data_IF_076833858098
#
_entry.id   IF_076833858098
#
_cell.length_a   1.000
_cell.length_b   1.000
_cell.length_c   1.000
_cell.angle_alpha   90.00
_cell.angle_beta   90.00
_cell.angle_gamma   90.00
#
_symmetry.space_group_name_H-M   'P 1'
#
loop_
_entity.id
_entity.type
_entity.pdbx_description
1 polymer ?
#
# COMPACT_ATOMS: atom_id res chain seq x y z
N UNK A 1 25.13 19.09 27.39
CA UNK A 1 24.10 17.90 27.72
C UNK A 1 22.86 18.36 27.31
N UNK A 2 22.40 18.60 26.00
CA UNK A 2 21.06 18.73 25.53
C UNK A 2 20.15 17.49 25.10
N UNK A 3 19.28 17.01 26.13
CA UNK A 3 18.50 15.52 25.78
C UNK A 3 17.10 15.34 24.82
N UNK A 4 16.91 15.24 23.99
CA UNK A 4 16.04 15.40 23.24
C UNK A 4 14.56 14.04 23.56
N UNK A 5 13.62 14.60 24.14
CA UNK A 5 12.29 13.51 24.20
C UNK A 5 11.44 13.71 23.47
N UNK A 6 10.82 12.66 22.97
CA UNK A 6 9.13 12.89 21.42
C UNK A 6 8.70 12.36 22.56
N UNK A 7 7.45 13.56 22.58
CA UNK A 7 6.03 13.23 23.76
C UNK A 7 4.82 12.82 22.29
N UNK A 8 3.87 12.41 22.44
CA UNK A 8 2.38 12.57 21.25
C UNK A 8 1.42 13.40 21.50
N UNK A 9 0.87 13.87 20.41
CA UNK A 9 -0.51 14.44 20.34
C UNK A 9 -1.82 13.19 19.67
N UNK A 10 -2.17 13.45 20.64
CA UNK A 10 -3.68 12.57 19.69
C UNK A 10 -4.65 13.42 19.19
N UNK A 11 -4.95 12.85 17.83
CA UNK A 11 -6.76 13.28 17.69
C UNK A 11 -7.65 11.86 18.06
N UNK A 12 -8.54 12.33 19.42
CA UNK A 12 -8.88 10.59 19.71
C UNK A 12 -8.77 10.82 21.38
N UNK A 13 -10.01 10.08 22.00
CA UNK A 13 -9.78 10.01 23.69
C UNK A 13 -8.69 9.50 24.61
N UNK A 14 -7.60 9.16 23.74
CA UNK A 14 -6.14 8.53 24.51
C UNK A 14 -5.41 9.79 25.25
N UNK A 15 -5.62 9.57 26.42
CA UNK A 15 -4.88 10.32 27.33
C UNK A 15 -3.22 10.49 26.95
N UNK A 16 -2.44 11.36 26.76
CA UNK A 16 -1.35 11.31 26.17
C UNK A 16 -0.34 11.69 27.43
N UNK A 17 0.85 11.32 28.25
CA UNK A 17 0.72 11.33 29.75
C UNK A 17 2.59 11.45 29.45
N UNK A 18 2.97 12.68 29.97
CA UNK A 18 4.28 13.04 30.31
C UNK A 18 5.27 12.62 31.33
N UNK A 19 6.16 11.83 31.81
CA UNK A 19 6.45 11.89 33.12
C UNK A 19 7.96 12.60 33.02
N UNK A 20 8.24 13.41 33.56
CA UNK A 20 9.75 13.69 33.90
C UNK A 20 10.19 13.46 35.17
N UNK A 21 11.28 12.74 35.12
CA UNK A 21 11.84 11.97 36.57
C UNK A 21 13.43 12.45 36.87
N UNK A 22 13.94 12.78 38.10
CA UNK A 22 15.43 13.19 38.48
C UNK A 22 14.90 11.85 39.45
N UNK A 23 16.28 11.39 38.99
CA UNK A 23 16.75 9.89 40.41
C UNK A 23 18.39 10.03 40.84
N UNK A 24 18.16 9.67 42.19
CA UNK A 24 18.84 9.50 43.42
C UNK A 24 19.81 7.78 42.73
N UNK A 25 20.60 7.55 42.67
CA UNK A 25 20.44 6.48 42.73
C UNK A 25 20.83 5.85 44.11
N UNK A 26 19.28 4.46 44.59
CA UNK A 26 19.67 4.30 45.95
C UNK A 26 19.91 2.74 46.33
N UNK A 27 20.58 2.21 46.86
CA UNK A 27 21.17 0.90 46.76
C UNK A 27 19.99 -0.19 46.70
N UNK A 28 20.12 -0.82 45.48
CA UNK A 28 19.63 -2.72 45.87
C UNK A 28 20.73 -3.16 44.80
N UNK A 29 21.05 -4.07 45.02
CA UNK A 29 21.83 -5.36 44.57
C UNK A 29 21.63 -5.55 43.01
N UNK A 30 22.26 -5.06 41.91
CA UNK A 30 23.26 -5.96 41.34
C UNK A 30 24.52 -5.51 40.38
N UNK A 31 25.84 -5.25 40.63
CA UNK A 31 26.92 -5.26 39.50
C UNK A 31 26.82 -4.10 38.38
N UNK A 32 28.09 -3.38 38.51
CA UNK A 32 28.97 -3.18 37.55
C UNK A 32 29.04 -1.99 36.13
N UNK A 33 28.17 -0.87 36.30
CA UNK A 33 29.50 0.23 36.02
C UNK A 33 28.89 1.90 36.34
N UNK A 34 29.58 1.74 37.85
CA UNK A 34 29.75 3.65 38.04
C UNK A 34 28.49 3.61 38.79
N UNK A 35 29.24 4.54 39.85
CA UNK A 35 28.15 5.71 41.13
C UNK A 35 27.92 7.20 39.94
N UNK A 36 26.53 6.97 39.54
CA UNK A 36 25.98 7.59 38.93
C UNK A 36 24.28 7.82 39.35
N UNK A 37 23.64 9.42 39.00
CA UNK A 37 22.70 9.69 39.43
C UNK A 37 21.53 9.93 37.80
N UNK A 38 20.60 9.73 37.81
CA UNK A 38 20.06 10.11 36.72
C UNK A 38 19.03 10.22 36.17
N UNK A 39 18.52 11.14 35.45
CA UNK A 39 17.12 11.25 34.51
C UNK A 39 16.36 10.73 33.63
N UNK A 40 15.61 9.83 33.79
CA UNK A 40 14.79 8.61 33.07
C UNK A 40 13.55 9.63 32.93
N UNK A 41 12.77 9.88 31.78
CA UNK A 41 12.04 10.12 31.15
C UNK A 41 11.24 8.96 30.30
N UNK A 42 10.06 8.74 30.95
CA UNK A 42 8.96 8.04 30.76
C UNK A 42 7.72 8.11 30.14
N UNK A 43 7.36 7.78 29.00
CA UNK A 43 6.18 8.11 27.85
C UNK A 43 5.41 6.67 28.05
N UNK A 44 4.08 7.11 28.18
CA UNK A 44 2.97 5.46 28.14
C UNK A 44 1.80 6.12 27.18
N UNK A 45 1.43 5.44 26.27
CA UNK A 45 -0.04 5.37 25.64
C UNK A 45 -0.28 4.46 24.72
N UNK A 46 -1.45 3.61 25.64
CA UNK A 46 -2.03 2.55 25.04
C UNK A 46 -1.06 1.50 25.05
N UNK A 47 -0.50 0.73 24.33
CA UNK A 47 0.40 -0.36 24.25
C UNK A 47 2.14 -0.01 23.63
N UNK A 48 2.57 1.48 23.38
CA UNK A 48 3.13 1.79 22.81
C UNK A 48 4.04 2.43 24.31
N UNK A 49 5.34 2.70 24.59
CA UNK A 49 6.41 3.21 25.50
C UNK A 49 7.39 3.39 24.86
N UNK A 50 8.12 4.65 25.22
CA UNK A 50 9.14 5.20 24.55
C UNK A 50 10.24 5.89 25.77
N UNK A 51 11.35 5.51 25.75
CA UNK A 51 12.33 5.85 26.87
C UNK A 51 13.79 6.39 26.31
N UNK A 52 14.10 7.09 26.91
CA UNK A 52 15.73 8.47 26.75
C UNK A 52 16.26 8.88 27.91
N UNK A 53 17.56 8.51 27.83
CA UNK A 53 18.59 8.75 29.03
C UNK A 53 19.87 9.18 27.92
N UNK A 54 20.34 9.99 29.07
CA UNK A 54 21.48 10.93 28.46
C UNK A 54 22.63 10.56 29.05
N UNK A 55 24.05 10.70 28.68
CA UNK A 55 25.65 10.72 29.43
C UNK A 55 26.52 11.74 29.48
N UNK A 56 26.52 12.12 30.60
CA UNK A 56 27.33 13.59 30.63
C UNK A 56 28.98 13.12 30.83
N UNK A 57 29.76 14.02 30.09
CA UNK A 57 31.21 13.81 30.40
C UNK A 57 31.98 14.34 31.26
N UNK A 58 30.99 15.14 32.25
CA UNK A 58 31.69 15.94 33.51
C UNK A 58 31.00 14.60 34.78
N UNK A 59 31.06 13.66 34.69
CA UNK A 59 31.42 12.08 35.71
C UNK A 59 30.20 12.02 35.86
N UNK A 60 28.77 12.24 35.33
CA UNK A 60 27.54 11.19 35.23
C UNK A 60 27.28 10.95 34.18
N UNK A 61 27.10 9.48 33.89
CA UNK A 61 26.40 8.60 32.60
C UNK A 61 25.32 7.39 33.51
N UNK A 62 24.19 7.25 32.36
CA UNK A 62 22.88 7.08 33.21
C UNK A 62 22.61 5.68 31.93
N UNK A 63 22.28 5.04 32.80
CA UNK A 63 21.88 2.95 32.33
C UNK A 63 20.69 2.78 32.85
N UNK A 64 20.10 1.56 32.00
CA UNK A 64 19.35 0.90 32.57
C UNK A 64 19.90 -0.13 33.04
N UNK A 65 19.12 -1.00 33.64
CA UNK A 65 19.80 -2.56 33.92
C UNK A 65 18.47 -3.37 34.44
N UNK A 66 18.09 -4.65 33.96
CA UNK A 66 16.64 -5.40 34.73
C UNK A 66 17.31 -6.39 35.31
N UNK A 67 16.34 -6.62 36.32
CA UNK A 67 16.19 -7.63 37.54
C UNK A 67 16.76 -9.37 37.64
N UNK A 68 17.32 -9.96 38.01
CA UNK A 68 17.63 -11.17 38.56
C UNK A 68 19.48 -11.69 39.42
N UNK A 69 19.06 -11.52 40.90
CA UNK A 69 20.20 -12.25 41.48
C UNK A 69 21.61 -12.75 41.36
N UNK A 70 22.88 -13.55 42.36
CA UNK A 70 22.84 -12.34 43.62
C UNK A 70 24.37 -12.65 44.03
N UNK A 71 24.90 -11.68 44.85
CA UNK A 71 25.92 -12.33 45.91
C UNK A 71 27.67 -11.97 45.86
N UNK A 72 27.74 -10.70 47.22
CA UNK A 72 29.38 -11.05 46.95
C UNK A 72 29.85 -9.30 47.84
N UNK A 73 30.45 -9.64 48.23
CA UNK A 73 30.87 -8.16 48.78
C UNK A 73 31.73 -7.47 48.58
N UNK A 74 31.11 -5.29 48.29
CA UNK A 74 32.20 -5.12 47.62
C UNK A 74 32.33 -3.23 48.33
N UNK A 75 33.14 -3.03 48.86
CA UNK A 75 33.22 -1.68 49.90
C UNK A 75 32.54 -0.70 49.19
N UNK A 76 32.02 0.32 50.24
CA UNK A 76 31.52 1.57 50.76
C UNK A 76 32.40 2.56 50.21
N UNK A 77 31.72 3.21 48.68
CA UNK A 77 31.67 4.95 49.20
C UNK A 77 30.74 5.98 48.72
N UNK A 78 30.92 7.10 49.79
CA UNK A 78 29.37 7.70 50.30
C UNK A 78 30.30 8.88 49.61
N UNK A 79 29.10 9.12 48.61
CA UNK A 79 28.71 10.37 48.65
C UNK A 79 27.46 11.48 48.58
N UNK A 80 27.79 11.92 50.22
CA UNK A 80 26.58 12.20 50.53
C UNK A 80 25.99 13.80 49.88
N UNK A 81 26.15 13.88 48.56
CA UNK A 81 25.51 15.73 48.19
C UNK A 81 24.29 15.55 48.72
N UNK A 82 23.85 16.21 49.66
CA UNK A 82 22.30 16.68 49.95
C UNK A 82 21.72 17.42 49.36
N UNK A 83 20.36 16.76 48.53
CA UNK A 83 20.04 18.19 48.47
C UNK A 83 18.93 18.85 49.00
N UNK A 84 19.01 19.90 48.99
CA UNK A 84 18.25 21.03 49.86
C UNK A 84 17.10 21.55 49.15
N UNK A 85 17.07 21.81 48.04
CA UNK A 85 15.92 22.42 47.46
C UNK A 85 15.77 21.57 46.12
N UNK A 86 14.48 21.44 45.64
CA UNK A 86 14.33 21.11 44.15
C UNK A 86 13.52 21.72 43.52
N UNK A 87 13.42 22.09 42.06
CA UNK A 87 12.29 22.48 41.21
C UNK A 87 12.12 22.23 39.77
N UNK A 88 11.17 21.80 39.28
CA UNK A 88 10.87 21.69 38.22
C UNK A 88 10.42 23.32 37.36
N UNK A 89 11.31 23.19 35.89
CA UNK A 89 10.27 24.70 35.62
C UNK A 89 10.91 24.37 34.06
N UNK A 90 9.84 25.12 33.36
CA UNK A 90 9.15 24.94 31.80
C UNK A 90 10.38 26.43 31.34
N UNK A 91 11.58 26.32 30.77
CA UNK A 91 12.17 27.49 29.92
C UNK A 91 12.76 28.30 31.40
N UNK A 92 12.11 29.07 31.62
CA UNK A 92 11.94 29.94 32.87
C UNK A 92 11.04 30.06 34.23
N UNK A 93 10.05 29.81 33.51
CA UNK A 93 9.14 29.84 34.58
C UNK A 93 9.04 28.32 35.92
N UNK A 94 8.76 28.26 36.94
CA UNK A 94 9.07 27.42 38.00
C UNK A 94 7.60 26.56 37.98
N UNK A 95 7.71 25.32 37.66
CA UNK A 95 6.10 24.37 37.66
C UNK A 95 5.69 23.78 38.89
N UNK A 96 6.97 23.84 40.10
CA UNK A 96 7.24 23.07 41.17
C UNK A 96 8.27 22.83 41.47
N UNK A 97 8.26 23.45 42.88
CA UNK A 97 9.79 23.63 43.41
C UNK A 97 8.87 23.20 45.17
N UNK A 98 10.02 21.68 45.11
CA UNK A 98 9.79 21.09 46.08
C UNK A 98 7.91 20.23 46.07
N UNK A 99 7.36 20.87 47.39
CA UNK A 99 6.03 20.37 46.89
C UNK A 99 4.98 21.23 46.35
N UNK A 100 5.44 22.41 46.81
CA UNK A 100 4.71 23.90 46.18
C UNK A 100 4.59 24.10 44.35
N UNK A 101 3.16 24.09 44.09
CA UNK A 101 3.06 23.82 43.12
C UNK A 101 2.47 25.47 42.54
N UNK A 102 3.76 25.74 41.47
CA UNK A 102 4.04 27.36 41.21
C UNK A 102 3.21 27.81 39.66
N UNK A 103 2.64 26.24 38.85
CA UNK A 103 2.12 26.87 37.51
C UNK A 103 0.62 26.89 38.13
N UNK A 104 -0.46 27.65 37.56
CA UNK A 104 -1.47 27.49 37.51
C UNK A 104 -2.12 26.08 36.18
N UNK A 105 -1.47 25.86 35.37
CA UNK A 105 -2.27 24.54 34.83
C UNK A 105 -2.22 23.38 35.65
N UNK A 106 -3.74 22.45 35.27
CA UNK A 106 -4.18 21.99 36.12
C UNK A 106 -3.27 20.20 35.35
N UNK A 107 -2.90 19.75 34.35
CA UNK A 107 -2.43 19.35 33.71
C UNK A 107 -0.97 19.02 34.55
N UNK A 108 -0.26 19.59 35.06
CA UNK A 108 1.03 19.17 35.14
C UNK A 108 0.89 18.71 36.86
N UNK A 109 1.16 17.52 37.14
CA UNK A 109 0.96 17.46 38.31
C UNK A 109 2.14 16.68 39.57
N UNK A 110 2.15 16.40 40.12
CA UNK A 110 3.61 16.06 41.05
C UNK A 110 3.36 14.28 41.48
N UNK A 111 4.46 14.07 40.37
CA UNK A 111 4.17 12.12 41.06
C UNK A 111 4.71 11.66 42.37
N UNK A 112 6.14 12.63 42.29
CA UNK A 112 7.10 11.99 43.02
C UNK A 112 8.06 12.98 43.66
N UNK A 113 8.40 13.12 45.22
CA UNK A 113 9.17 14.49 45.64
C UNK A 113 9.86 13.46 46.69
N UNK A 114 10.88 12.66 46.65
CA UNK A 114 11.72 11.93 47.93
C UNK A 114 13.14 12.12 47.65
N UNK A 115 13.79 12.13 48.93
CA UNK A 115 15.17 12.34 48.93
C UNK A 115 16.17 11.73 47.53
N UNK A 116 15.68 10.87 46.76
CA UNK A 116 15.63 9.81 45.48
C UNK A 116 15.02 10.10 44.38
N UNK A 117 13.90 10.95 44.37
CA UNK A 117 13.12 11.18 43.06
C UNK A 117 12.51 12.29 43.04
N UNK A 118 12.36 13.09 42.31
CA UNK A 118 11.65 13.96 42.11
C UNK A 118 10.76 13.92 40.61
N UNK A 119 9.41 13.78 40.68
CA UNK A 119 8.83 13.76 39.40
C UNK A 119 7.60 14.41 39.18
N UNK A 120 7.18 14.96 38.15
CA UNK A 120 6.21 15.64 37.44
C UNK A 120 5.91 15.40 36.54
N UNK A 121 3.70 14.78 36.23
CA UNK A 121 3.65 14.53 34.71
C UNK A 121 2.97 15.85 34.21
N UNK A 122 2.90 15.76 33.33
CA UNK A 122 2.19 16.95 32.07
C UNK A 122 0.94 15.91 31.38
N UNK A 123 0.08 15.77 31.97
CA UNK A 123 -1.32 15.02 31.16
C UNK A 123 -1.44 16.29 30.00
N UNK A 124 -2.42 14.95 29.13
CA UNK A 124 -2.95 15.25 27.94
C UNK A 124 -2.08 16.56 27.02
N UNK A 125 -0.82 16.22 26.88
CA UNK A 125 0.52 17.06 26.43
C UNK A 125 -0.54 17.86 24.87
N UNK A 126 0.05 19.02 24.81
CA UNK A 126 -0.35 19.95 23.41
C UNK A 126 1.08 20.33 22.59
N UNK A 127 0.63 20.77 21.39
CA UNK A 127 1.91 21.28 20.76
C UNK A 127 3.22 22.23 21.08
N UNK A 128 1.91 22.91 22.48
CA UNK A 128 2.47 24.31 22.94
C UNK A 128 3.40 23.98 24.23
N UNK A 129 3.35 22.33 24.68
CA UNK A 129 4.06 22.39 25.51
C UNK A 129 5.52 21.91 24.97
N UNK A 130 5.72 21.89 23.86
CA UNK A 130 7.29 21.93 23.07
C UNK A 130 7.92 22.80 23.52
N UNK A 131 8.92 22.20 24.37
CA UNK A 131 10.60 23.29 24.75
C UNK A 131 11.28 22.16 25.71
N UNK A 132 12.08 23.12 25.81
CA UNK A 132 13.17 22.88 27.67
C UNK A 132 12.69 22.91 28.80
N UNK A 133 13.02 21.58 29.50
CA UNK A 133 12.17 21.48 30.67
C UNK A 133 13.65 21.24 31.53
N UNK A 134 13.57 21.97 32.52
CA UNK A 134 14.83 22.35 33.47
C UNK A 134 14.48 21.46 34.84
N UNK A 135 15.31 20.45 35.72
CA UNK A 135 15.44 20.33 36.81
C UNK A 135 16.38 20.78 37.61
N UNK A 136 15.84 21.90 38.53
CA UNK A 136 17.02 22.60 39.16
C UNK A 136 16.94 22.14 40.38
N UNK A 137 18.54 21.69 41.02
CA UNK A 137 18.37 21.22 42.21
C UNK A 137 19.33 22.19 43.37
N UNK A 138 19.15 22.81 44.28
CA UNK A 138 20.34 23.21 45.51
C UNK A 138 20.53 21.92 46.15
N UNK A 139 22.20 21.98 46.12
CA UNK A 139 22.89 21.15 46.70
C UNK A 139 23.61 21.60 47.99
N UNK A 140 24.43 21.35 48.87
CA UNK A 140 25.39 21.99 49.88
C UNK A 140 26.22 22.66 49.60
N UNK A 141 26.73 22.68 48.17
CA UNK A 141 27.87 23.02 47.33
C UNK A 141 27.45 23.75 46.68
N UNK A 142 27.11 23.55 45.87
CA UNK A 142 26.35 24.36 44.82
C UNK A 142 25.48 23.53 43.77
N UNK A 143 24.07 25.12 43.03
CA UNK A 143 23.52 24.31 42.23
C UNK A 143 23.61 23.61 41.17
N UNK A 144 22.65 22.59 40.49
CA UNK A 144 23.00 22.04 39.52
C UNK A 144 21.81 21.92 38.73
N UNK A 145 21.66 21.91 37.44
CA UNK A 145 20.51 21.72 36.92
C UNK A 145 20.73 20.49 35.54
N UNK A 146 19.57 20.22 35.50
CA UNK A 146 19.60 19.28 34.20
C UNK A 146 18.65 19.45 33.30
N UNK A 147 18.43 19.60 32.14
CA UNK A 147 17.90 20.20 30.96
C UNK A 147 17.17 19.39 30.17
N UNK A 148 16.00 19.10 29.64
CA UNK A 148 15.59 18.14 29.07
C UNK A 148 14.39 18.66 27.65
N UNK A 149 14.68 18.59 26.66
CA UNK A 149 13.82 19.45 25.45
C UNK A 149 12.34 18.22 25.13
N UNK A 150 11.11 18.47 25.72
CA UNK A 150 10.19 17.81 25.00
C UNK A 150 10.18 18.16 23.22
N UNK A 151 9.92 17.30 22.45
CA UNK A 151 9.50 17.29 21.16
C UNK A 151 8.12 17.13 21.23
N UNK A 152 6.73 17.76 20.54
CA UNK A 152 5.81 17.03 20.09
C UNK A 152 5.13 16.62 19.01
N UNK A 153 5.33 14.77 18.95
CA UNK A 153 5.08 14.56 17.66
C UNK A 153 3.68 14.31 17.32
N UNK A 154 3.11 14.38 16.58
CA UNK A 154 1.76 14.51 15.62
C UNK A 154 1.82 13.69 15.26
N UNK A 155 0.69 12.96 15.06
CA UNK A 155 0.16 11.60 13.40
C UNK A 155 0.22 12.67 12.00
N UNK A 156 0.78 11.91 11.45
CA UNK A 156 0.62 12.04 9.77
C UNK A 156 -1.05 12.29 9.57
N UNK A 157 -1.75 13.66 8.56
CA UNK A 157 -2.33 13.83 8.06
C UNK A 157 -2.61 14.26 6.76
N UNK A 158 -2.92 13.76 5.94
CA UNK A 158 -3.52 13.99 4.21
C UNK A 158 -4.29 15.00 4.56
N UNK A 159 -3.65 16.63 4.59
CA UNK A 159 -4.86 17.69 3.94
C UNK A 159 -5.18 17.70 2.62
N UNK A 160 -4.56 17.35 1.40
CA UNK A 160 -5.01 17.67 0.05
C UNK A 160 -4.45 16.21 -0.57
N UNK A 161 -5.16 16.38 -1.49
CA UNK A 161 -5.41 15.28 -2.41
C UNK A 161 -5.80 15.28 -3.60
N UNK A 162 -4.87 14.86 -4.93
CA UNK A 162 -5.98 15.37 -6.10
C UNK A 162 -7.13 14.82 -6.11
N UNK A 163 -8.28 15.12 -7.00
CA UNK A 163 -9.83 14.54 -7.30
C UNK A 163 -9.13 13.52 -7.87
N UNK A 164 -10.43 12.49 -8.44
CA UNK A 164 -10.30 11.69 -9.95
C UNK A 164 -10.05 11.99 -11.19
N UNK A 165 -8.97 11.84 -11.77
CA UNK A 165 -9.10 12.38 -13.38
C UNK A 165 -9.52 11.66 -14.51
N UNK A 166 -10.11 12.06 -15.19
CA UNK A 166 -10.25 11.08 -16.97
C UNK A 166 -9.68 12.27 -17.86
N UNK A 167 -8.46 11.63 -18.47
CA UNK A 167 -7.08 12.39 -19.31
C UNK A 167 -7.63 11.51 -20.37
N UNK A 168 -7.30 12.08 -21.86
CA UNK A 168 -6.49 11.13 -22.93
C UNK A 168 -5.11 10.44 -22.62
N UNK A 169 -4.80 9.58 -23.73
CA UNK A 169 -3.68 8.58 -23.90
C UNK A 169 -2.49 9.64 -24.36
N UNK A 170 -1.64 9.38 -23.54
CA UNK A 170 -0.37 10.50 -24.33
C UNK A 170 -0.23 11.74 -23.46
N UNK A 171 -0.94 12.26 -22.99
CA UNK A 171 -1.07 13.56 -22.33
C UNK A 171 -0.57 13.31 -20.90
N UNK A 172 0.33 14.32 -20.21
CA UNK A 172 1.04 14.24 -19.34
C UNK A 172 0.13 14.65 -17.97
N UNK A 173 0.60 13.94 -17.10
CA UNK A 173 -0.33 14.40 -15.59
C UNK A 173 0.72 14.66 -14.42
N UNK A 174 -0.40 15.82 -13.64
CA UNK A 174 0.33 15.96 -12.11
C UNK A 174 -0.43 15.28 -11.07
N UNK A 175 -0.40 14.91 -10.31
CA UNK A 175 -1.25 14.35 -9.09
C UNK A 175 -0.35 14.84 -7.43
N UNK A 176 -1.27 15.49 -6.59
CA UNK A 176 -0.54 16.23 -5.14
C UNK A 176 -1.08 15.39 -4.10
N UNK A 177 -0.49 15.49 -3.31
CA UNK A 177 -1.09 14.72 -2.24
C UNK A 177 0.24 15.50 -1.36
N UNK A 178 -0.26 16.52 -0.19
CA UNK A 178 0.50 16.88 1.01
C UNK A 178 -0.30 16.44 2.13
N UNK A 179 0.71 16.23 3.65
CA UNK A 179 0.44 15.40 4.57
C UNK A 179 1.17 16.32 5.62
N UNK A 180 0.64 16.75 6.77
CA UNK A 180 1.19 17.40 7.72
C UNK A 180 1.48 16.67 9.15
N UNK A 181 2.07 17.01 9.47
CA UNK A 181 2.61 16.02 10.96
C UNK A 181 4.13 16.12 11.59
N UNK A 182 4.10 15.53 12.63
CA UNK A 182 5.64 16.04 13.77
C UNK A 182 5.95 14.69 14.27
N UNK A 183 7.30 14.46 13.10
CA UNK A 183 8.07 15.25 12.81
C UNK A 183 6.99 15.60 11.19
N UNK A 184 8.22 16.52 10.24
CA UNK A 184 7.21 16.24 8.85
C UNK A 184 7.39 15.14 8.44
N UNK A 185 5.95 14.73 7.93
CA UNK A 185 5.75 13.23 7.53
C UNK A 185 6.77 13.12 5.38
N UNK A 186 6.81 11.93 5.36
CA UNK A 186 7.27 11.60 4.08
C UNK A 186 5.95 11.12 3.23
N UNK A 187 5.84 11.54 1.93
CA UNK A 187 4.80 10.98 1.26
C UNK A 187 5.37 10.12 0.47
N UNK A 188 4.71 9.04 0.19
CA UNK A 188 5.04 8.17 -1.33
C UNK A 188 3.51 7.88 -2.25
N UNK A 189 3.97 7.77 -3.18
CA UNK A 189 3.06 7.32 -4.14
C UNK A 189 3.17 5.66 -5.00
N UNK A 190 2.08 5.04 -5.07
CA UNK A 190 2.34 4.06 -5.89
C UNK A 190 0.52 3.25 -6.57
N UNK A 191 1.24 3.00 -7.69
CA UNK A 191 0.10 2.34 -8.43
C UNK A 191 -0.25 1.16 -7.82
N UNK A 192 -1.94 0.69 -8.06
CA UNK A 192 -2.42 -0.15 -7.56
C UNK A 192 -2.46 -0.92 -8.85
N UNK A 193 -1.88 -1.59 -8.72
CA UNK A 193 -1.70 -2.90 -10.29
C UNK A 193 -0.96 -4.07 -9.56
N UNK A 194 -1.52 -5.26 -10.02
CA UNK A 194 -0.81 -6.55 -10.01
C UNK A 194 0.53 -6.51 -10.01
N UNK A 195 0.73 -5.95 -11.75
CA UNK A 195 2.07 -5.67 -12.40
C UNK A 195 2.83 -4.28 -11.66
N UNK A 196 2.41 -3.49 -10.76
CA UNK A 196 3.13 -2.69 -10.31
C UNK A 196 4.57 -3.13 -9.56
N UNK A 197 5.64 -2.74 -9.30
CA UNK A 197 6.04 -3.01 -8.32
C UNK A 197 7.05 -1.78 -7.72
N UNK A 198 6.95 -1.78 -6.00
CA UNK A 198 7.55 -0.61 -5.69
C UNK A 198 6.91 0.74 -5.57
N UNK A 199 7.08 1.91 -5.18
CA UNK A 199 6.98 3.38 -5.29
C UNK A 199 7.25 3.93 -6.92
N UNK A 200 6.14 4.83 -7.05
CA UNK A 200 6.20 5.29 -8.27
C UNK A 200 6.98 6.65 -8.33
N UNK A 201 6.68 7.60 -6.73
CA UNK A 201 6.97 9.08 -6.52
C UNK A 201 7.50 8.71 -5.12
N UNK A 202 8.42 9.32 -4.47
CA UNK A 202 8.49 9.20 -3.17
C UNK A 202 8.41 10.74 -2.68
N UNK A 203 7.99 11.85 -3.45
CA UNK A 203 7.43 13.15 -3.57
C UNK A 203 5.87 13.09 -2.92
N UNK A 204 5.50 14.98 -2.85
CA UNK A 204 4.11 15.13 -2.75
C UNK A 204 3.35 15.29 -3.93
N UNK A 205 4.74 15.16 -5.11
CA UNK A 205 4.04 15.11 -6.58
C UNK A 205 4.53 14.05 -7.14
N UNK A 206 3.60 13.46 -7.59
CA UNK A 206 3.75 12.64 -9.17
C UNK A 206 3.20 12.71 -10.10
N UNK A 207 4.30 13.21 -11.15
CA UNK A 207 4.35 13.58 -12.75
C UNK A 207 4.50 12.12 -13.19
N UNK A 208 3.41 12.48 -14.62
CA UNK A 208 3.77 11.31 -15.73
C UNK A 208 3.54 11.74 -16.80
N UNK A 209 4.32 11.45 -17.69
CA UNK A 209 4.65 12.20 -18.96
C UNK A 209 4.25 10.99 -19.63
N UNK A 210 3.36 11.41 -20.50
CA UNK A 210 2.97 10.82 -22.00
C UNK A 210 1.91 9.58 -21.53
N UNK A 211 1.01 9.33 -20.23
CA UNK A 211 0.29 8.64 -19.81
C UNK A 211 -0.15 7.52 -20.99
N UNK A 212 -0.13 6.18 -20.35
CA UNK A 212 -0.27 4.94 -21.28
C UNK A 212 -1.63 4.39 -20.56
N UNK A 213 -2.40 3.80 -21.51
CA UNK A 213 -3.43 2.93 -20.67
C UNK A 213 -3.66 1.92 -20.08
N UNK A 214 -2.20 1.28 -19.96
CA UNK A 214 -1.84 0.35 -18.79
C UNK A 214 -1.98 0.97 -17.68
N UNK A 215 -1.71 2.38 -17.48
CA UNK A 215 -1.00 2.88 -16.11
C UNK A 215 -2.59 4.00 -15.12
N UNK A 216 -3.93 3.34 -16.34
CA UNK A 216 -5.05 3.78 -16.00
C UNK A 216 -4.89 2.83 -14.73
N UNK A 217 -5.68 3.25 -13.52
CA UNK A 217 -6.49 2.72 -12.25
C UNK A 217 -6.14 3.85 -11.01
N UNK A 218 -6.12 3.30 -9.99
CA UNK A 218 -6.11 3.75 -8.76
C UNK A 218 -4.00 4.35 -8.78
N UNK A 219 -4.03 5.48 -8.20
CA UNK A 219 -2.40 5.69 -7.44
C UNK A 219 -3.15 5.92 -6.12
N UNK A 220 -1.81 5.22 -5.21
CA UNK A 220 -2.44 5.62 -3.70
C UNK A 220 -1.03 6.02 -2.41
N UNK A 221 -1.85 7.34 -2.55
CA UNK A 221 -0.94 8.39 -1.63
C UNK A 221 -0.51 7.63 -0.15
N UNK A 222 0.77 7.42 -0.22
CA UNK A 222 0.75 7.07 1.33
C UNK A 222 1.84 8.36 2.44
N UNK A 223 1.10 8.92 3.33
CA UNK A 223 2.13 9.20 4.36
C UNK A 223 2.88 8.89 5.86
N UNK A 224 3.92 9.18 6.51
CA UNK A 224 4.07 8.74 7.11
C UNK A 224 5.42 9.18 7.85
N UNK A 225 5.37 9.76 9.48
CA UNK A 225 6.22 9.89 10.02
C UNK A 225 7.08 9.17 11.12
N UNK A 226 6.64 7.98 11.24
CA UNK A 226 6.75 7.02 12.31
C UNK A 226 5.76 6.84 13.36
N UNK A 227 5.51 7.78 13.54
CA UNK A 227 4.76 8.06 14.89
C UNK A 227 3.50 7.64 15.03
N UNK A 228 2.71 7.00 14.09
CA UNK A 228 1.90 6.12 14.01
C UNK A 228 1.73 5.37 12.50
N UNK A 229 0.97 4.68 12.41
CA UNK A 229 0.57 3.99 11.32
C UNK A 229 0.38 4.54 9.93
N UNK A 230 0.93 4.81 8.73
CA UNK A 230 0.88 5.51 7.69
C UNK A 230 -0.57 5.84 7.34
N UNK A 231 -1.05 6.74 7.18
CA UNK A 231 -2.30 7.84 6.69
C UNK A 231 -2.54 7.65 5.00
N UNK A 232 -2.95 6.34 4.59
CA UNK A 232 -3.49 6.42 3.03
C UNK A 232 -4.51 6.78 2.14
N UNK A 233 -4.58 7.70 1.38
CA UNK A 233 -5.44 7.97 0.40
C UNK A 233 -5.47 7.28 -1.27
N UNK A 234 -6.65 7.35 -1.97
CA UNK A 234 -6.32 6.90 -3.14
C UNK A 234 -6.74 7.96 -4.18
N UNK A 235 -6.50 8.13 -5.44
CA UNK A 235 -6.81 8.91 -6.52
C UNK A 235 -7.39 8.29 -7.52
N UNK A 236 -8.48 7.69 -8.65
CA UNK A 236 -8.37 7.32 -9.72
C UNK A 236 -8.20 7.83 -10.65
N UNK A 237 -7.17 7.38 -11.78
CA UNK A 237 -6.75 8.08 -12.84
C UNK A 237 -7.48 7.26 -13.97
N UNK A 238 -8.59 7.80 -15.26
CA UNK A 238 -8.56 7.07 -16.11
C UNK A 238 -8.40 7.44 -17.47
N UNK A 239 -7.14 6.73 -17.88
CA UNK A 239 -7.05 6.93 -19.22
C UNK A 239 -8.04 7.06 -20.19
N UNK A 240 -8.31 7.62 -21.33
CA UNK A 240 -9.14 7.57 -22.71
C UNK A 240 -8.68 7.49 -23.91
N UNK A 241 -8.87 6.12 -24.49
CA UNK A 241 -8.08 6.23 -25.68
C UNK A 241 -8.99 5.48 -26.82
N UNK A 242 -9.10 5.58 -28.22
CA UNK A 242 -9.76 5.07 -28.97
C UNK A 242 -10.14 3.68 -29.15
N UNK A 243 -11.26 3.27 -29.54
CA UNK A 243 -11.45 1.71 -29.90
C UNK A 243 -9.89 0.83 -30.67
N UNK A 244 -10.01 -0.15 -30.02
CA UNK A 244 -9.45 -1.32 -31.00
C UNK A 244 -10.12 -2.33 -30.94
N UNK A 245 -10.21 -3.10 -31.64
CA UNK A 245 -11.03 -4.86 -32.22
C UNK A 245 -10.04 -5.74 -31.21
N UNK A 246 -9.92 -6.29 -30.35
CA UNK A 246 -9.38 -6.84 -29.58
C UNK A 246 -9.81 -8.87 -29.94
N UNK A 247 -11.19 -8.86 -30.64
CA UNK A 247 -11.26 -10.04 -31.07
C UNK A 247 -12.60 -9.63 -32.60
N UNK A 248 -12.34 -10.58 -33.42
CA UNK A 248 -13.49 -10.36 -34.41
C UNK A 248 -13.69 -12.56 -34.59
N UNK A 249 -14.86 -12.37 -34.60
CA UNK A 249 -14.86 -13.71 -34.56
C UNK A 249 -16.16 -13.94 -35.85
N UNK A 250 -15.90 -15.22 -36.80
CA UNK A 250 -17.08 -15.54 -38.31
C UNK A 250 -17.63 -16.79 -37.31
N UNK A 251 -18.52 -17.64 -38.04
CA UNK A 251 -19.08 -18.36 -37.55
C UNK A 251 -19.77 -19.20 -39.04
N UNK A 252 -19.35 -20.88 -38.93
CA UNK A 252 -19.80 -21.51 -40.10
C UNK A 252 -21.25 -21.70 -39.29
N UNK A 253 -22.16 -21.65 -40.61
CA UNK A 253 -23.74 -22.60 -39.67
C UNK A 253 -23.61 -23.04 -41.35
N UNK A 254 -25.01 -24.14 -40.80
CA UNK A 254 -25.16 -24.69 -41.93
C UNK A 254 -27.01 -23.96 -42.27
N UNK A 255 -27.51 -24.04 -43.56
CA UNK A 255 -28.55 -23.01 -43.79
C UNK A 255 -29.78 -23.68 -43.12
N UNK A 256 -30.65 -22.56 -42.05
CA UNK A 256 -31.84 -23.10 -41.50
C UNK A 256 -31.41 -22.90 -39.66
N UNK A 257 -30.32 -22.62 -39.67
CA UNK A 257 -30.21 -22.74 -38.25
C UNK A 257 -29.46 -21.40 -37.63
N UNK A 258 -29.58 -21.45 -36.50
CA UNK A 258 -29.19 -19.98 -35.22
C UNK A 258 -27.67 -19.16 -35.68
N UNK A 259 -27.14 -18.64 -36.07
CA UNK A 259 -25.56 -18.13 -36.45
C UNK A 259 -25.39 -16.79 -35.35
N UNK A 260 -24.34 -17.17 -35.24
CA UNK A 260 -23.75 -15.42 -34.02
C UNK A 260 -22.31 -14.65 -34.79
N UNK A 261 -22.27 -14.10 -35.28
CA UNK A 261 -20.93 -13.36 -35.40
C UNK A 261 -21.05 -12.92 -34.42
N UNK A 262 -19.47 -12.51 -33.78
CA UNK A 262 -19.22 -11.94 -32.41
C UNK A 262 -18.03 -10.83 -32.62
N UNK A 263 -17.79 -9.28 -31.95
CA UNK A 263 -17.15 -8.42 -32.34
C UNK A 263 -16.72 -8.06 -30.94
N UNK A 264 -15.58 -7.52 -30.42
CA UNK A 264 -14.79 -7.30 -29.14
C UNK A 264 -14.03 -6.50 -29.16
N UNK A 265 -14.02 -5.01 -28.79
CA UNK A 265 -13.79 -3.98 -28.48
C UNK A 265 -13.20 -3.48 -27.33
N UNK A 266 -11.42 -3.05 -27.28
CA UNK A 266 -11.61 -2.08 -25.85
C UNK A 266 -11.57 -1.16 -26.39
N UNK A 267 -12.01 -0.05 -25.05
CA UNK A 267 -12.45 1.04 -25.53
C UNK A 267 -12.51 2.22 -24.32
N UNK A 268 -12.21 3.53 -24.07
CA UNK A 268 -12.43 4.07 -22.86
C UNK A 268 -12.43 5.43 -23.22
N UNK A 269 -13.89 5.79 -22.82
CA UNK A 269 -14.94 5.40 -22.61
C UNK A 269 -15.45 4.39 -24.22
N UNK A 270 -16.03 3.95 -23.16
CA UNK A 270 -17.04 1.98 -24.01
C UNK A 270 -17.28 2.58 -24.84
N UNK A 271 -17.41 1.78 -26.22
CA UNK A 271 -17.48 1.81 -27.66
C UNK A 271 -18.26 1.58 -27.81
N UNK A 272 -19.70 2.33 -28.41
CA UNK A 272 -20.56 2.02 -29.48
C UNK A 272 -20.43 1.35 -30.83
N UNK A 273 -21.32 -0.30 -30.92
CA UNK A 273 -21.35 -0.99 -32.48
C UNK A 273 -22.03 -0.44 -33.36
N UNK A 274 -21.68 -0.75 -34.51
CA UNK A 274 -22.47 -1.03 -35.26
C UNK A 274 -22.21 -1.75 -36.73
N UNK A 275 -23.16 -2.77 -36.95
CA UNK A 275 -22.56 -3.93 -38.05
C UNK A 275 -23.34 -3.48 -39.31
N UNK A 276 -22.52 -3.37 -40.34
CA UNK A 276 -22.44 -3.86 -41.73
C UNK A 276 -22.09 -4.91 -43.03
N UNK A 277 -23.57 -4.71 -43.64
CA UNK A 277 -23.49 -5.76 -44.50
C UNK A 277 -23.05 -5.52 -45.87
N UNK A 278 -22.20 -5.49 -47.05
CA UNK A 278 -22.27 -4.86 -48.08
C UNK A 278 -22.25 -3.10 -48.08
N UNK A 279 -21.65 -2.51 -46.99
CA UNK A 279 -21.62 -1.17 -46.90
C UNK A 279 -23.12 -0.64 -46.26
N UNK A 280 -23.98 -1.52 -46.43
CA UNK A 280 -25.34 -1.32 -45.79
C UNK A 280 -25.61 -1.33 -44.40
N UNK A 281 -25.82 -0.32 -43.59
CA UNK A 281 -26.14 -0.21 -41.95
C UNK A 281 -27.11 -1.27 -41.87
N UNK A 282 -26.57 -2.48 -41.09
CA UNK A 282 -27.66 -3.34 -40.24
C UNK A 282 -28.18 -2.68 -39.10
N UNK A 283 -30.09 -2.36 -39.56
CA UNK A 283 -30.65 -1.80 -38.41
C UNK A 283 -30.95 -2.61 -37.61
N UNK A 284 -31.46 -2.13 -36.45
CA UNK A 284 -31.68 -3.06 -35.27
C UNK A 284 -33.47 -3.62 -35.50
N UNK A 285 -33.95 -4.41 -35.26
CA UNK A 285 -35.93 -4.97 -35.96
C UNK A 285 -35.57 -5.45 -37.24
N UNK A 286 -34.26 -5.55 -38.31
CA UNK A 286 -34.68 -6.11 -39.87
C UNK A 286 -35.21 -7.12 -38.86
N UNK A 287 -36.10 -8.34 -40.01
CA UNK A 287 -36.70 -9.46 -39.72
C UNK A 287 -35.96 -10.47 -39.73
N UNK A 288 -35.80 -11.66 -38.59
CA UNK A 288 -34.51 -12.09 -38.80
C UNK A 288 -33.27 -12.30 -38.24
N UNK A 289 -32.83 -11.12 -37.72
CA UNK A 289 -32.18 -10.16 -37.56
C UNK A 289 -31.51 -9.78 -35.79
N UNK A 290 -31.15 -10.16 -35.33
CA UNK A 290 -31.15 -9.09 -33.76
C UNK A 290 -29.18 -8.23 -33.44
N UNK A 291 -29.40 -7.36 -32.96
CA UNK A 291 -27.68 -7.10 -32.52
C UNK A 291 -28.41 -7.00 -31.07
N UNK A 292 -27.13 -7.02 -30.33
CA UNK A 292 -26.76 -7.12 -28.81
C UNK A 292 -25.53 -6.43 -28.72
N UNK A 293 -25.63 -5.20 -28.52
CA UNK A 293 -24.74 -4.21 -28.14
C UNK A 293 -24.20 -4.60 -26.49
N UNK A 294 -22.85 -4.40 -26.00
CA UNK A 294 -22.39 -4.51 -24.43
C UNK A 294 -21.20 -3.69 -24.37
N UNK A 295 -20.71 -3.07 -23.40
CA UNK A 295 -19.52 -2.36 -23.24
C UNK A 295 -18.40 -2.49 -24.05
N UNK A 296 -18.02 -3.68 -24.30
CA UNK A 296 -17.08 -4.52 -24.86
C UNK A 296 -17.15 -5.10 -25.64
N UNK A 297 -17.87 -5.68 -25.99
CA UNK A 297 -18.71 -6.71 -26.97
C UNK A 297 -20.34 -6.58 -27.85
N UNK A 298 -20.17 -6.77 -28.92
CA UNK A 298 -21.27 -6.96 -30.06
C UNK A 298 -21.11 -8.12 -30.80
N UNK A 299 -23.00 -8.84 -30.76
CA UNK A 299 -23.38 -10.16 -31.37
C UNK A 299 -24.49 -9.58 -32.32
N UNK A 300 -24.19 -10.05 -33.49
CA UNK A 300 -25.07 -10.21 -34.32
C UNK A 300 -25.66 -11.71 -34.50
N UNK A 301 -26.68 -11.71 -33.77
CA UNK A 301 -27.78 -12.75 -34.13
C UNK A 301 -28.91 -13.16 -35.05
N UNK A 302 -28.26 -14.52 -35.78
CA UNK A 302 -29.06 -14.83 -37.17
C UNK A 302 -30.07 -15.75 -36.15
N UNK A 303 -31.69 -15.54 -36.55
CA UNK A 303 -32.22 -17.00 -36.19
C UNK A 303 -32.32 -18.24 -36.53
N UNK A 304 -32.57 -17.64 -38.40
CA UNK A 304 -32.46 -18.80 -38.96
C UNK A 304 -31.76 -18.17 -40.09
N UNK A 305 -30.34 -18.66 -40.73
CA UNK A 305 -29.88 -18.71 -41.65
C UNK A 305 -30.05 -19.12 -42.94
N UNK A 306 -30.28 -17.96 -44.67
CA UNK A 306 -30.40 -18.25 -45.68
C UNK A 306 -29.31 -18.09 -46.20
N UNK A 307 -29.24 -18.74 -47.46
CA UNK A 307 -28.01 -18.64 -48.31
C UNK A 307 -27.10 -17.40 -48.55
N UNK A 308 -28.91 -15.68 -48.45
CA UNK A 308 -28.34 -14.86 -48.83
C UNK A 308 -27.74 -13.97 -47.40
N UNK A 309 -27.42 -14.67 -46.15
CA UNK A 309 -26.89 -13.92 -44.91
C UNK A 309 -25.70 -14.39 -44.84
N UNK A 310 -25.01 -15.20 -45.86
CA UNK A 310 -23.76 -15.91 -45.66
C UNK A 310 -22.79 -14.28 -46.43
N UNK A 311 -21.46 -14.82 -46.57
CA UNK A 311 -20.69 -13.37 -46.92
C UNK A 311 -20.39 -11.97 -45.29
N UNK A 312 -19.68 -11.37 -45.86
CA UNK A 312 -18.92 -10.40 -45.42
C UNK A 312 -19.80 -9.31 -44.62
N UNK A 313 -19.06 -9.17 -43.49
CA UNK A 313 -19.92 -8.51 -42.46
C UNK A 313 -19.06 -7.52 -41.83
N UNK A 314 -18.75 -6.11 -41.50
CA UNK A 314 -18.05 -5.14 -41.21
C UNK A 314 -18.91 -4.79 -39.94
N UNK A 315 -18.21 -5.16 -38.06
CA UNK A 315 -18.35 -4.46 -37.04
C UNK A 315 -17.60 -3.30 -37.04
N UNK A 316 -18.23 -2.15 -36.63
CA UNK A 316 -17.68 -0.73 -36.57
C UNK A 316 -17.87 -0.53 -34.97
N UNK A 317 -16.58 -0.52 -34.43
CA UNK A 317 -16.52 0.32 -32.96
C UNK A 317 -16.19 1.77 -32.77
N UNK A 318 -16.59 2.67 -32.05
CA UNK A 318 -16.70 4.02 -32.09
C UNK A 318 -16.95 4.81 -30.77
N UNK A 319 -15.63 5.59 -30.27
CA UNK A 319 -16.46 6.68 -28.77
C UNK A 319 -15.72 7.60 -29.72
N UNK A 320 -15.85 8.84 -28.25
CA UNK A 320 -15.22 10.59 -28.71
C UNK A 320 -14.07 10.57 -29.09
N UNK A 321 -13.13 9.52 -29.63
CA UNK A 321 -12.06 9.90 -29.77
C UNK A 321 -11.26 9.11 -30.89
N UNK A 322 -12.79 7.96 -31.38
CA UNK A 322 -12.15 7.56 -33.09
C UNK A 322 -13.17 6.44 -32.80
N UNK A 323 -12.39 5.96 -34.24
CA UNK A 323 -13.27 4.50 -34.19
C UNK A 323 -12.26 3.32 -35.26
N UNK A 324 -13.33 2.25 -34.63
CA UNK A 324 -11.69 1.22 -35.78
C UNK A 324 -13.03 -0.10 -36.28
N UNK A 325 -12.88 -0.86 -37.19
CA UNK A 325 -13.60 -2.03 -37.63
C UNK A 325 -12.69 -3.18 -38.30
N UNK A 326 -13.24 -3.91 -38.51
CA UNK A 326 -12.86 -5.26 -38.70
C UNK A 326 -14.14 -5.87 -39.51
N UNK A 327 -13.69 -7.03 -40.52
CA UNK A 327 -14.33 -7.48 -41.11
C UNK A 327 -14.25 -9.26 -40.82
N UNK A 328 -15.72 -9.59 -40.74
CA UNK A 328 -15.96 -11.12 -40.04
C UNK A 328 -17.14 -11.83 -41.07
N UNK A 329 -16.75 -12.96 -41.50
CA UNK A 329 -17.64 -13.85 -42.77
C UNK A 329 -18.21 -14.64 -41.86
N UNK A 330 -19.62 -14.82 -42.19
CA UNK A 330 -20.72 -15.91 -42.10
C UNK A 330 -20.21 -16.89 -43.41
N UNK A 331 -20.25 -18.22 -43.22
CA UNK A 331 -20.30 -19.14 -43.82
C UNK A 331 -20.86 -20.67 -44.51
N UNK A 332 -21.07 -21.30 -45.14
CA UNK A 332 -21.83 -22.21 -44.98
C UNK A 332 -20.72 -23.28 -44.61
N UNK A 333 -21.34 -24.30 -43.23
CA UNK A 333 -20.90 -25.15 -42.81
C UNK A 333 -21.42 -26.41 -43.30
N UNK A 334 -20.62 -27.42 -44.12
CA UNK A 334 -20.95 -28.43 -45.02
C UNK A 334 -21.39 -29.60 -44.05
N UNK A 335 -22.43 -30.64 -43.36
CA UNK A 335 -22.19 -31.51 -42.30
C UNK A 335 -21.05 -32.62 -43.67
N UNK A 336 -20.57 -33.46 -42.57
CA UNK A 336 -19.74 -34.57 -43.69
C UNK A 336 -20.45 -35.35 -43.94
N UNK A 337 -20.83 -35.21 -45.10
CA UNK A 337 -21.61 -36.28 -46.32
C UNK A 337 -20.48 -37.84 -45.98
N UNK A 338 -21.82 -38.33 -45.07
CA UNK A 338 -21.73 -39.85 -45.01
C UNK A 338 -21.27 -40.84 -46.21
N UNK A 339 -21.97 -40.78 -47.90
CA UNK A 339 -21.62 -41.04 -48.43
C UNK A 339 -20.32 -41.35 -49.06
N UNK A 340 -19.38 -41.32 -48.20
CA UNK A 340 -17.82 -41.59 -49.05
C UNK A 340 -17.41 -43.19 -48.03
N UNK A 341 -18.50 -43.97 -46.88
CA UNK A 341 -17.65 -44.84 -46.81
C UNK A 341 -18.32 -46.29 -47.27
N UNK A 342 -18.79 -46.19 -48.26
CA UNK A 342 -19.43 -47.30 -49.25
C UNK A 342 -18.64 -47.80 -50.52
N UNK A 343 -17.55 -47.62 -50.41
CA UNK A 343 -16.43 -47.72 -51.41
C UNK A 343 -15.67 -49.13 -50.80
N UNK A 344 -16.12 -50.57 -50.59
CA UNK A 344 -15.65 -51.57 -49.53
C UNK A 344 -14.09 -51.95 -50.80
N UNK A 345 -13.33 -52.54 -50.33
CA UNK A 345 -12.17 -52.87 -51.24
C UNK A 345 -12.66 -54.47 -51.96
N UNK A 346 -12.58 -54.71 -52.99
CA UNK A 346 -13.27 -55.66 -53.52
C UNK A 346 -12.02 -56.97 -53.26
N UNK A 347 -12.94 -57.97 -53.10
CA UNK A 347 -12.01 -59.17 -52.57
C UNK A 347 -10.56 -59.33 -53.44
N UNK A 348 -9.69 -59.43 -52.90
CA UNK A 348 -8.40 -60.28 -53.43
C UNK A 348 -8.30 -61.50 -52.96
N UNK A 349 -8.34 -62.41 -53.95
CA UNK A 349 -8.15 -64.34 -53.35
C UNK A 349 -6.77 -64.48 -53.01
N UNK A 350 -6.69 -64.67 -51.92
CA UNK A 350 -5.88 -65.60 -51.32
C UNK A 350 -5.34 -66.63 -52.15
N UNK A 351 -3.69 -66.57 -52.72
CA UNK A 351 -2.79 -68.04 -53.20
C UNK A 351 -1.71 -67.48 -52.39
N UNK A 352 -1.54 -68.60 -51.79
CA UNK A 352 0.36 -68.67 -50.61
C UNK A 352 1.29 -69.12 -51.48
N UNK A 353 2.17 -68.69 -50.96
CA UNK A 353 3.33 -69.25 -50.72
C UNK A 353 4.51 -68.27 -50.30
N UNK A 354 5.64 -68.99 -49.42
CA UNK A 354 6.78 -68.55 -49.52
C UNK A 354 7.30 -67.25 -48.38
N UNK A 355 7.41 -68.00 -46.93
CA UNK A 355 8.51 -67.75 -45.98
C UNK A 355 9.07 -66.98 -46.06
N UNK A 356 9.84 -65.47 -45.08
CA UNK A 356 10.99 -65.27 -44.14
C UNK A 356 11.36 -63.82 -43.89
N UNK A 357 11.23 -63.66 -42.82
CA UNK A 357 11.69 -63.26 -41.67
C UNK A 357 12.94 -61.89 -42.19
N UNK A 358 12.36 -60.61 -41.25
CA UNK A 358 13.54 -60.54 -40.42
C UNK A 358 13.31 -58.66 -40.48
N UNK A 359 12.62 -57.85 -39.14
CA UNK A 359 13.11 -57.04 -38.58
C UNK A 359 12.62 -55.40 -38.61
N UNK A 360 11.33 -55.44 -37.73
CA UNK A 360 10.81 -54.30 -37.46
C UNK A 360 11.53 -53.27 -36.99
N UNK A 361 11.29 -51.69 -37.57
CA UNK A 361 12.02 -50.54 -36.95
C UNK A 361 11.06 -49.64 -37.50
N UNK A 362 10.37 -48.44 -36.79
CA UNK A 362 9.86 -47.23 -37.28
C UNK A 362 9.62 -46.87 -35.80
N UNK A 363 9.96 -46.06 -35.25
CA UNK A 363 9.33 -45.26 -34.16
C UNK A 363 7.97 -44.74 -34.58
N UNK A 364 7.15 -44.97 -32.97
CA UNK A 364 6.21 -43.65 -33.12
C UNK A 364 6.79 -42.77 -32.10
N UNK A 365 6.35 -41.06 -32.42
CA UNK A 365 6.41 -39.94 -32.19
C UNK A 365 4.83 -38.99 -31.73
N UNK A 366 4.83 -39.64 -30.88
CA UNK A 366 3.38 -38.49 -30.07
C UNK A 366 3.63 -38.18 -28.68
N UNK A 367 2.98 -37.21 -28.05
CA UNK A 367 3.63 -36.11 -27.63
C UNK A 367 3.91 -35.49 -25.92
N UNK A 368 4.56 -34.80 -25.98
CA UNK A 368 5.03 -34.55 -24.27
C UNK A 368 4.41 -33.17 -23.92
N UNK A 369 3.32 -33.90 -22.99
CA UNK A 369 2.44 -33.41 -22.03
C UNK A 369 3.78 -33.21 -20.70
N UNK A 370 3.68 -31.70 -20.53
CA UNK A 370 5.14 -31.34 -19.27
C UNK A 370 3.91 -31.11 -18.48
N UNK A 371 3.39 -31.52 -17.02
CA UNK A 371 3.19 -31.15 -15.99
C UNK A 371 3.48 -31.56 -14.46
N UNK A 372 4.50 -30.59 -14.00
CA UNK A 372 5.16 -30.62 -12.80
C UNK A 372 5.75 -29.23 -12.94
N UNK A 373 5.98 -28.19 -12.18
CA UNK A 373 5.99 -28.29 -10.31
C UNK A 373 5.52 -26.95 -9.25
N UNK A 374 4.40 -27.47 -8.65
CA UNK A 374 4.63 -26.49 -7.02
C UNK A 374 5.87 -27.32 -6.61
N UNK A 375 6.91 -26.22 -6.39
CA UNK A 375 7.17 -25.74 -4.94
C UNK A 375 8.57 -24.76 -4.82
N UNK A 376 7.91 -23.99 -3.47
CA UNK A 376 8.90 -23.24 -2.93
C UNK A 376 9.07 -21.64 -3.61
N UNK A 377 9.18 -20.93 -2.81
CA UNK A 377 8.81 -20.21 -1.63
C UNK A 377 8.10 -19.35 -1.27
#
# INVERSE_FOLDING_TARGET
>A
NHSVLRGFQTQGHSASVLRLQFCKASDAETQAKANRRCLCVHWEQGAQSSQSCQEDPDGISFFVVPLTYPSGPLSRCTIDNRVTRVAWLNRSTILYAGNDKWCLDPRVVLLSNTQTQYSIEIQNVDVYDEGPYTCSVQTDNHPKTSRVHLIVQVSPKIVEISSDISINEGNNISLTCIATGRPEPTVTWRHISPKAVGFVSEDEYLEIQGITREQSGYYECSASNDVAAPVVRRVKVTVNYPPYISEAKGTGVPVGQKGTLQCEASAVPSAEFQWYKDDKRLVEGKKGVKVENRPFLSKLIFFNVSEHDYGNYTCVASNKLGHTNASITLFELSEPTSSSLLQGPGAVSEVSNGTSSRRAGCLWLLPLLVLHLLLKF
#
